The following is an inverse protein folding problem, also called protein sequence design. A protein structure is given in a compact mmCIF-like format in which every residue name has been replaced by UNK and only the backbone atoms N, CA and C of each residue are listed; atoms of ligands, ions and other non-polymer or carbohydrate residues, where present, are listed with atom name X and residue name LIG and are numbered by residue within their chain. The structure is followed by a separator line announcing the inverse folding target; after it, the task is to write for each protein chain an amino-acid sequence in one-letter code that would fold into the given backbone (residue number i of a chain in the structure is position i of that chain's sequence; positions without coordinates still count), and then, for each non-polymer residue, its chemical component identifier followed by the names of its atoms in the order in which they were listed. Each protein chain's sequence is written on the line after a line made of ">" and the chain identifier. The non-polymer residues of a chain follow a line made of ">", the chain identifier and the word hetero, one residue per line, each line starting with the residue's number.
data_IF_248278698443
#
_entry.id   IF_248278698443
#
_cell.length_a   1.000
_cell.length_b   1.000
_cell.length_c   1.000
_cell.angle_alpha   90.00
_cell.angle_beta   90.00
_cell.angle_gamma   90.00
#
_symmetry.space_group_name_H-M   'P 1'
#
loop_
_entity.id
_entity.type
_entity.pdbx_description
1 polymer ?
#
# COMPACT_ATOMS: atom_id res chain seq x y z
N UNK A 1 48.20 5.72 -5.97
CA UNK A 1 47.23 4.32 -5.47
C UNK A 1 46.34 4.38 -5.45
N UNK A 2 45.05 4.53 -6.25
CA UNK A 2 44.06 4.84 -6.71
C UNK A 2 42.46 4.52 -6.04
N UNK A 3 42.53 5.85 -5.29
CA UNK A 3 40.42 5.73 -4.71
C UNK A 3 39.55 5.04 -5.88
N UNK A 4 39.99 4.64 -7.04
CA UNK A 4 38.81 4.43 -7.43
C UNK A 4 38.57 3.25 -7.74
N UNK A 5 38.37 2.00 -6.91
CA UNK A 5 38.12 0.48 -6.82
C UNK A 5 37.35 -0.13 -5.25
N UNK A 6 36.52 1.18 -4.85
CA UNK A 6 35.75 0.47 -3.88
C UNK A 6 34.20 0.08 -4.17
N UNK A 7 34.05 -1.21 -4.59
CA UNK A 7 32.54 -1.09 -5.40
C UNK A 7 31.60 -0.47 -3.94
N UNK A 8 30.81 0.60 -4.81
CA UNK A 8 30.03 1.03 -4.22
C UNK A 8 29.13 0.03 -3.31
N UNK A 9 29.28 0.14 -2.06
CA UNK A 9 28.48 -0.74 -0.98
C UNK A 9 27.11 -0.60 -1.69
N UNK A 10 26.48 -1.53 -2.15
CA UNK A 10 24.74 -1.60 -2.24
C UNK A 10 23.75 -0.70 -1.35
N UNK A 11 23.18 0.26 -1.76
CA UNK A 11 22.54 1.33 -1.21
C UNK A 11 22.15 0.87 -0.24
N UNK A 12 21.09 -0.74 0.09
CA UNK A 12 20.60 -1.63 1.35
C UNK A 12 21.97 -1.73 2.34
N UNK A 13 23.22 -1.62 2.20
CA UNK A 13 24.18 -2.04 3.31
C UNK A 13 24.40 -1.06 4.18
N UNK A 14 23.72 0.66 3.63
CA UNK A 14 24.94 1.47 4.50
C UNK A 14 23.41 1.75 5.82
N UNK A 15 23.86 1.80 7.15
CA UNK A 15 23.22 1.79 8.09
C UNK A 15 22.21 2.93 8.42
N UNK A 16 22.58 4.18 7.59
CA UNK A 16 21.32 4.68 7.25
C UNK A 16 20.29 5.04 6.88
N UNK A 17 20.55 3.70 5.87
CA UNK A 17 19.02 3.65 4.44
C UNK A 17 18.35 2.51 5.69
N UNK A 18 19.12 1.48 6.25
CA UNK A 18 18.24 0.46 6.87
C UNK A 18 17.48 0.94 8.26
N UNK A 19 18.58 2.33 8.66
CA UNK A 19 17.59 2.84 9.88
C UNK A 19 16.26 3.83 9.75
N UNK A 20 16.37 4.35 8.16
CA UNK A 20 15.35 4.67 7.25
C UNK A 20 13.83 3.61 7.31
N UNK A 21 14.08 2.96 7.03
CA UNK A 21 13.03 1.47 6.59
C UNK A 21 12.59 1.68 7.96
N UNK A 22 13.80 1.14 8.95
CA UNK A 22 12.84 0.55 10.20
C UNK A 22 12.06 1.50 10.76
N UNK A 23 12.58 2.81 11.36
CA UNK A 23 11.67 3.83 11.37
C UNK A 23 10.27 4.11 10.74
N UNK A 24 10.54 4.41 9.50
CA UNK A 24 9.00 4.35 8.46
C UNK A 24 8.68 2.96 8.51
N UNK A 25 8.99 1.75 8.68
CA UNK A 25 8.25 0.53 9.13
C UNK A 25 7.51 0.37 9.99
N UNK A 26 7.52 1.45 11.39
CA UNK A 26 7.12 1.03 12.30
C UNK A 26 6.14 2.30 12.63
N UNK A 27 6.45 3.40 11.91
CA UNK A 27 5.92 4.67 11.61
C UNK A 27 4.24 4.26 10.59
N UNK A 28 4.72 3.22 9.75
CA UNK A 28 3.35 3.03 8.85
C UNK A 28 2.75 1.75 9.77
N UNK A 29 3.28 0.92 10.75
CA UNK A 29 2.44 -0.18 11.41
C UNK A 29 1.55 0.99 12.32
N UNK A 30 2.00 1.80 13.06
CA UNK A 30 1.15 2.51 13.92
C UNK A 30 0.23 3.46 13.40
N UNK A 31 0.51 4.15 11.78
CA UNK A 31 -1.12 4.63 11.15
C UNK A 31 -2.12 3.55 10.66
N UNK A 32 -1.21 2.25 10.28
CA UNK A 32 -2.44 1.21 9.89
C UNK A 32 -3.28 0.87 10.87
N UNK A 33 -2.91 0.69 12.28
CA UNK A 33 -3.36 -0.02 13.10
C UNK A 33 -4.14 1.21 13.82
N UNK A 34 -3.84 2.46 14.24
CA UNK A 34 -4.57 3.02 14.63
C UNK A 34 -5.45 4.21 14.22
N UNK A 35 -4.73 4.46 12.97
CA UNK A 35 -5.40 5.28 12.01
C UNK A 35 -6.34 4.94 11.09
N UNK A 36 -6.57 3.51 10.78
CA UNK A 36 -7.27 3.02 9.77
C UNK A 36 -8.89 2.95 10.06
N UNK A 37 -9.73 3.63 9.55
CA UNK A 37 -10.82 3.65 9.36
C UNK A 37 -12.10 3.04 8.12
N UNK A 38 -13.41 2.37 8.83
CA UNK A 38 -13.85 2.37 7.47
C UNK A 38 -14.50 3.50 6.99
N UNK A 39 -14.62 3.06 5.12
CA UNK A 39 -15.51 4.47 4.96
C UNK A 39 -17.06 4.02 4.60
N UNK A 40 -18.17 4.99 4.73
CA UNK A 40 -19.41 4.71 4.71
C UNK A 40 -20.05 4.21 3.36
N UNK A 41 -19.68 4.32 2.53
CA UNK A 41 -20.02 3.73 0.77
C UNK A 41 -19.34 2.19 0.63
N UNK A 42 -18.66 1.71 1.75
CA UNK A 42 -17.77 0.61 1.42
C UNK A 42 -18.21 -0.31 2.54
N UNK A 43 -17.67 -1.65 1.81
CA UNK A 43 -17.91 -2.75 2.91
C UNK A 43 -16.96 -2.42 4.31
N UNK A 44 -17.34 -2.68 5.41
CA UNK A 44 -16.44 -2.39 6.47
C UNK A 44 -14.74 -3.63 6.46
N UNK A 45 -15.09 -3.93 5.78
CA UNK A 45 -13.44 -5.15 5.94
C UNK A 45 -12.51 -4.59 4.76
N UNK A 46 -13.22 -3.00 4.06
CA UNK A 46 -12.18 -2.14 3.58
C UNK A 46 -12.00 -1.38 4.03
N UNK A 47 -11.00 -0.98 4.55
CA UNK A 47 -10.27 0.30 5.68
C UNK A 47 -9.47 0.89 5.21
N UNK A 48 -9.62 2.35 4.89
CA UNK A 48 -8.89 3.22 4.72
C UNK A 48 -7.78 3.72 5.85
N UNK A 49 -6.47 4.06 5.15
CA UNK A 49 -5.77 4.15 5.60
C UNK A 49 -4.62 5.02 5.14
N UNK A 50 -3.27 5.52 5.92
CA UNK A 50 -2.26 6.68 5.25
C UNK A 50 -0.86 5.85 5.39
N UNK A 51 -1.26 4.31 6.25
CA UNK A 51 -0.03 3.82 6.39
C UNK A 51 1.17 3.61 5.03
N UNK A 52 0.17 3.21 3.94
CA UNK A 52 1.32 3.66 2.76
C UNK A 52 2.23 4.61 1.99
N UNK A 53 2.03 5.50 3.01
CA UNK A 53 3.00 7.08 2.69
C UNK A 53 4.37 6.72 3.07
N UNK A 54 4.47 6.23 4.53
CA UNK A 54 6.13 6.04 4.80
C UNK A 54 6.90 5.11 3.90
N UNK A 55 6.05 4.22 3.28
CA UNK A 55 6.59 3.46 2.25
C UNK A 55 6.74 4.00 1.13
N UNK A 56 6.12 5.21 0.46
CA UNK A 56 6.12 6.17 -0.34
C UNK A 56 7.43 6.91 -0.36
N UNK A 57 7.12 7.22 0.67
CA UNK A 57 8.15 8.59 1.17
C UNK A 57 10.09 7.75 1.38
N UNK A 58 10.19 6.23 1.74
CA UNK A 58 11.50 6.02 1.72
C UNK A 58 11.55 5.28 0.51
N UNK A 59 10.37 5.20 -0.55
CA UNK A 59 10.79 4.81 -2.50
C UNK A 59 11.36 6.10 -2.98
N UNK A 60 10.92 6.82 -2.57
CA UNK A 60 11.28 8.35 -2.93
C UNK A 60 12.85 8.81 -2.47
N UNK A 61 12.98 8.52 -1.14
CA UNK A 61 13.93 9.11 -0.66
C UNK A 61 15.06 8.13 -1.41
N UNK A 62 14.91 7.36 -0.60
CA UNK A 62 16.40 5.81 -0.46
C UNK A 62 15.87 4.82 -1.79
N UNK A 63 14.77 4.25 -2.24
CA UNK A 63 14.27 3.76 -3.45
C UNK A 63 13.39 2.62 -3.55
N UNK A 64 12.88 2.12 -4.65
CA UNK A 64 12.14 0.94 -4.70
C UNK A 64 11.94 -0.04 -3.24
N UNK A 65 13.39 -0.73 -3.24
CA UNK A 65 13.61 -1.63 -2.18
C UNK A 65 13.40 -1.18 -1.05
N UNK A 66 13.20 -0.03 -0.23
CA UNK A 66 13.37 0.22 0.50
C UNK A 66 11.48 0.26 0.85
N UNK A 67 10.78 0.76 0.05
CA UNK A 67 9.39 0.47 -0.21
C UNK A 67 8.50 0.08 0.40
N UNK A 68 9.43 -1.64 -0.43
CA UNK A 68 8.92 -3.01 -0.05
C UNK A 68 9.35 -3.43 1.27
N UNK A 69 10.27 -2.71 1.96
CA UNK A 69 10.76 -3.23 2.96
C UNK A 69 9.98 -2.94 3.90
N UNK A 70 9.60 -1.35 3.99
CA UNK A 70 8.77 -0.80 4.67
C UNK A 70 7.22 -1.19 4.83
N UNK A 71 6.91 -1.57 3.77
CA UNK A 71 5.16 -2.43 3.43
C UNK A 71 5.25 -3.79 4.12
N UNK A 72 6.06 -4.44 4.15
CA UNK A 72 6.99 -6.07 4.22
C UNK A 72 6.70 -5.57 5.94
N UNK A 73 7.66 -4.87 6.59
CA UNK A 73 8.26 -4.86 8.31
C UNK A 73 6.31 -4.59 8.65
N UNK A 74 6.00 -3.46 7.93
CA UNK A 74 4.31 -2.55 8.47
C UNK A 74 3.58 -3.69 8.84
N UNK A 75 3.49 -4.88 7.87
CA UNK A 75 2.38 -6.02 7.89
C UNK A 75 2.57 -7.14 8.44
N UNK A 76 4.16 -7.29 8.74
CA UNK A 76 4.96 -8.34 9.66
C UNK A 76 3.89 -7.59 11.22
N UNK A 77 4.28 -6.93 11.08
CA UNK A 77 4.41 -5.86 13.07
C UNK A 77 2.40 -6.46 13.13
N UNK A 78 2.09 -5.73 12.13
CA UNK A 78 0.33 -5.64 12.10
C UNK A 78 0.04 -6.76 12.23
N UNK A 79 0.82 -7.94 11.85
CA UNK A 79 0.37 -9.45 11.89
C UNK A 79 0.64 -9.69 13.32
N UNK A 80 1.44 -9.33 14.39
CA UNK A 80 1.87 -10.04 15.24
C UNK A 80 1.47 -9.30 16.21
N UNK A 81 0.34 -8.31 16.14
CA UNK A 81 0.29 -7.26 17.16
C UNK A 81 -0.90 -7.01 17.22
N UNK A 82 -1.65 -7.15 16.27
CA UNK A 82 -3.27 -6.94 16.01
C UNK A 82 -4.14 -7.58 14.66
N UNK A 83 -3.48 -9.05 14.47
CA UNK A 83 -4.34 -9.47 13.28
C UNK A 83 -5.90 -10.43 13.66
N UNK A 84 -6.91 -9.70 12.82
CA UNK A 84 -7.81 -9.98 13.00
C UNK A 84 -8.41 -10.53 11.38
N UNK A 85 -8.21 -10.83 10.70
CA UNK A 85 -8.64 -11.71 9.31
C UNK A 85 -7.75 -13.25 9.10
N UNK A 86 -7.09 -13.47 10.14
CA UNK A 86 -6.06 -14.78 9.75
C UNK A 86 -5.34 -14.44 8.66
N UNK A 87 -4.38 -13.63 8.92
CA UNK A 87 -3.39 -12.44 7.94
C UNK A 87 -3.69 -12.49 6.26
N UNK A 88 -5.33 -12.96 6.05
CA UNK A 88 -5.75 -12.08 5.27
C UNK A 88 -5.18 -11.16 4.63
N UNK A 89 -6.31 -10.20 5.16
CA UNK A 89 -6.38 -8.46 5.70
C UNK A 89 -4.68 -8.17 5.66
N UNK A 90 -3.77 -8.45 6.28
CA UNK A 90 -2.53 -8.01 6.15
C UNK A 90 -1.73 -8.86 4.87
N UNK A 91 -1.94 -9.96 4.45
CA UNK A 91 -1.59 -10.26 2.94
C UNK A 91 -2.14 -9.31 1.55
N UNK A 92 -3.43 -8.74 1.47
CA UNK A 92 -3.77 -7.97 0.52
C UNK A 92 -3.72 -6.55 0.91
N UNK A 93 -3.53 -6.20 2.26
CA UNK A 93 -2.75 -4.61 2.61
C UNK A 93 -1.00 -4.65 1.95
N UNK A 94 -0.78 -5.72 2.62
CA UNK A 94 1.15 -5.87 1.50
C UNK A 94 0.99 -6.22 -0.03
N UNK A 95 -0.08 -6.45 -0.53
CA UNK A 95 0.20 -6.51 -1.80
C UNK A 95 -0.70 -5.26 -2.60
N UNK A 96 -1.58 -4.79 -1.74
CA UNK A 96 -2.33 -3.21 -2.37
C UNK A 96 -1.02 -2.68 -1.84
N UNK A 97 -0.39 -2.25 -1.16
CA UNK A 97 1.21 -1.71 -1.05
C UNK A 97 2.20 -1.47 -1.66
N UNK A 98 2.23 -2.89 -2.03
CA UNK A 98 3.36 -2.74 -3.23
C UNK A 98 3.55 -2.47 -4.26
N UNK A 99 1.88 -3.13 -5.00
CA UNK A 99 1.20 -2.42 -6.18
C UNK A 99 1.08 -0.76 -6.20
N UNK A 100 1.34 0.04 -5.40
CA UNK A 100 1.17 1.52 -5.38
C UNK A 100 2.38 1.79 -5.42
N UNK A 101 3.03 1.42 -4.23
CA UNK A 101 4.58 2.33 -3.87
C UNK A 101 5.62 1.78 -4.80
N UNK A 102 5.58 0.99 -5.39
CA UNK A 102 6.74 0.02 -6.58
C UNK A 102 6.89 1.12 -7.66
N UNK A 103 6.07 0.99 -8.60
CA UNK A 103 5.65 1.79 -9.89
C UNK A 103 5.94 3.34 -9.59
N UNK A 104 5.25 3.90 -8.75
CA UNK A 104 5.33 5.09 -8.34
C UNK A 104 7.13 5.59 -7.93
N UNK A 105 7.78 4.70 -6.85
CA UNK A 105 8.67 4.85 -6.55
C UNK A 105 10.31 4.83 -7.69
N UNK A 106 9.57 3.83 -8.87
CA UNK A 106 10.24 3.53 -9.90
C UNK A 106 10.30 4.67 -10.77
N UNK A 107 9.49 4.89 -11.23
CA UNK A 107 9.09 6.36 -12.07
C UNK A 107 9.99 7.67 -11.61
N UNK A 108 9.53 7.83 -10.10
CA UNK A 108 10.10 8.92 -9.85
C UNK A 108 11.26 8.92 -9.66
N UNK A 109 12.25 7.68 -9.54
CA UNK A 109 13.57 7.26 -9.56
C UNK A 109 14.03 7.59 -11.23
N UNK A 110 13.75 7.77 -11.67
CA UNK A 110 14.24 8.21 -13.11
C UNK A 110 14.22 9.58 -13.09
N UNK A 111 13.37 10.67 -12.93
CA UNK A 111 13.54 11.91 -12.93
C UNK A 111 13.28 12.51 -11.18
N UNK A 112 14.08 13.09 -10.28
CA UNK A 112 13.46 13.11 -9.41
C UNK A 112 12.51 14.44 -9.34
N UNK A 113 11.37 14.44 -10.16
CA UNK A 113 10.33 15.81 -10.20
C UNK A 113 9.06 15.92 -9.00
N UNK A 114 8.74 16.71 -9.14
CA UNK A 114 7.32 16.68 -8.50
C UNK A 114 6.40 16.23 -9.76
N UNK A 115 6.41 16.20 -10.89
CA UNK A 115 5.68 15.66 -12.12
C UNK A 115 5.95 13.83 -12.11
N UNK A 116 6.79 13.72 -11.98
CA UNK A 116 7.47 12.08 -12.10
C UNK A 116 6.64 11.80 -10.69
N UNK A 117 6.54 11.98 -9.81
CA UNK A 117 5.86 11.87 -8.26
C UNK A 117 4.45 11.36 -8.88
N UNK A 118 3.84 12.68 -9.05
CA UNK A 118 2.83 12.52 -9.33
C UNK A 118 2.39 11.29 -10.74
N UNK A 119 2.88 11.17 -11.64
CA UNK A 119 2.79 9.97 -12.35
C UNK A 119 2.99 8.57 -12.18
N UNK A 120 4.17 8.34 -11.02
CA UNK A 120 4.26 7.71 -10.66
C UNK A 120 2.96 7.04 -10.10
N UNK A 121 2.43 7.84 -8.76
CA UNK A 121 1.36 7.50 -7.94
C UNK A 121 0.54 7.14 -8.86
N UNK A 122 -0.38 8.02 -9.89
CA UNK A 122 -1.18 7.43 -10.77
C UNK A 122 -0.76 5.99 -11.27
N UNK A 123 -0.21 6.14 -11.78
CA UNK A 123 0.62 4.43 -12.54
C UNK A 123 0.30 3.77 -11.66
N UNK A 124 0.69 3.91 -10.49
CA UNK A 124 0.33 2.52 -9.02
C UNK A 124 -0.82 2.58 -8.67
N UNK A 125 -1.64 3.69 -9.10
CA UNK A 125 -3.13 3.32 -8.33
C UNK A 125 -3.67 2.99 -9.55
N UNK A 126 -3.30 3.00 -11.07
CA UNK A 126 -4.00 2.02 -11.66
C UNK A 126 -3.44 0.38 -11.58
N UNK A 127 -2.38 0.34 -11.18
CA UNK A 127 -1.56 -0.70 -11.63
C UNK A 127 -2.28 -1.59 -9.88
N UNK A 128 -2.75 -1.09 -8.74
CA UNK A 128 -2.84 -0.95 -7.65
C UNK A 128 -4.22 -1.53 -7.97
N UNK A 129 -5.11 -0.81 -8.70
CA UNK A 129 -6.77 -1.00 -8.65
C UNK A 129 -7.01 -2.70 -9.58
N UNK A 130 -6.45 -2.41 -10.79
CA UNK A 130 -5.89 -3.95 -11.95
C UNK A 130 -6.04 -4.83 -11.20
N UNK A 131 -5.13 -4.73 -10.17
CA UNK A 131 -3.96 -5.94 -9.29
C UNK A 131 -4.90 -6.68 -7.86
N UNK A 132 -5.53 -5.37 -7.02
CA UNK A 132 -6.28 -5.68 -6.48
C UNK A 132 -7.99 -6.28 -6.93
N UNK A 133 -8.05 -5.90 -8.12
CA UNK A 133 -9.31 -6.07 -8.33
C UNK A 133 -9.17 -7.79 -8.72
N UNK A 134 -8.50 -8.13 -9.75
CA UNK A 134 -8.12 -9.36 -9.83
C UNK A 134 -7.67 -10.46 -8.58
N UNK A 135 -6.79 -10.10 -7.56
CA UNK A 135 -6.38 -10.62 -6.33
C UNK A 135 -7.45 -10.57 -5.36
N UNK A 136 -8.57 -10.03 -5.02
CA UNK A 136 -9.59 -9.75 -4.79
C UNK A 136 -10.47 -11.08 -5.06
N UNK A 137 -10.68 -10.98 -6.56
CA UNK A 137 -11.70 -11.64 -7.46
C UNK A 137 -11.67 -13.53 -6.77
N UNK A 138 -9.68 -14.06 -7.53
CA UNK A 138 -9.62 -14.94 -7.12
C UNK A 138 -8.93 -15.41 -5.85
N UNK A 139 -8.08 -14.73 -5.16
CA UNK A 139 -7.72 -14.87 -3.94
C UNK A 139 -8.01 -14.24 -2.49
N UNK A 140 -8.02 -13.40 -2.23
CA UNK A 140 -8.12 -12.72 -0.95
C UNK A 140 -10.06 -13.28 0.00
N UNK A 141 -10.38 -12.50 -1.50
CA UNK A 141 -12.35 -13.25 -0.92
C UNK A 141 -12.28 -14.34 -0.50
N UNK A 142 -12.14 -15.18 -1.88
CA UNK A 142 -12.36 -17.14 -1.35
C UNK A 142 -11.38 -17.82 -0.49
N UNK A 143 -10.31 -16.94 -0.16
CA UNK A 143 -9.37 -17.26 1.08
C UNK A 143 -10.10 -17.09 2.40
N UNK A 144 -10.82 -15.79 2.11
CA UNK A 144 -11.32 -15.46 3.64
C UNK A 144 -12.74 -16.41 4.08
N UNK A 145 -13.52 -16.18 2.90
CA UNK A 145 -14.32 -16.98 2.66
C UNK A 145 -14.09 -18.80 3.56
N UNK A 146 -13.07 -18.98 2.95
CA UNK A 146 -12.63 -20.64 3.09
C UNK A 146 -11.78 -20.67 4.94
N UNK A 147 -10.98 -19.71 5.30
CA UNK A 147 -10.41 -19.09 6.63
C UNK A 147 -11.62 -18.97 7.29
N UNK A 148 -12.54 -17.84 7.51
CA UNK A 148 -13.42 -17.94 8.10
C UNK A 148 -14.62 -19.05 8.25
N UNK A 149 -14.90 -20.21 7.72
CA UNK A 149 -15.88 -21.13 6.97
C UNK A 149 -17.51 -20.35 6.85
N UNK A 150 -17.23 -18.87 6.18
CA UNK A 150 -18.21 -18.32 5.22
C UNK A 150 -18.96 -18.54 4.36
N UNK A 151 -20.00 -18.72 3.77
CA UNK A 151 -20.37 -18.26 2.06
C UNK A 151 -19.78 -17.04 1.30
N UNK A 152 -19.12 -17.39 0.40
CA UNK A 152 -19.08 -15.79 -0.32
C UNK A 152 -20.01 -15.26 -0.49
N UNK A 153 -21.10 -15.80 -0.51
CA UNK A 153 -22.40 -14.67 -1.03
C UNK A 153 -22.33 -13.81 0.82
N UNK A 154 -22.41 -14.55 1.76
CA UNK A 154 -22.51 -13.70 2.81
C UNK A 154 -21.22 -12.35 2.85
N UNK A 155 -20.61 -12.82 1.89
CA UNK A 155 -19.33 -11.55 1.86
C UNK A 155 -19.84 -10.58 1.15
N UNK A 156 -20.43 -11.22 -0.08
CA UNK A 156 -21.28 -10.06 -1.20
C UNK A 156 -22.60 -9.79 -0.26
N UNK A 157 -23.06 -10.24 0.55
CA UNK A 157 -23.89 -9.50 1.17
C UNK A 157 -23.61 -8.05 1.97
N UNK A 158 -22.76 -8.39 2.58
CA UNK A 158 -21.45 -7.06 3.09
C UNK A 158 -21.49 -6.13 2.09
N UNK A 159 -21.38 -6.15 0.90
CA UNK A 159 -21.37 -5.33 0.02
C UNK A 159 -23.20 -4.51 -0.70
N UNK A 160 -23.96 -5.79 -0.32
CA UNK A 160 -25.72 -5.49 -0.88
C UNK A 160 -26.06 -4.47 -0.22
N UNK A 161 -25.47 -4.33 1.43
CA UNK A 161 -26.24 -3.75 2.24
C UNK A 161 -25.62 -2.30 2.24
N UNK A 162 -24.46 -2.10 1.39
CA UNK A 162 -24.24 -0.50 1.24
C UNK A 162 -24.72 -0.19 -0.19
N UNK A 163 -24.38 -1.23 -1.19
CA UNK A 163 -24.61 -0.36 -2.46
C UNK A 163 -25.16 -1.97 -3.38
N UNK A 164 -26.57 -1.58 -3.67
CA UNK A 164 -27.60 -2.48 -3.81
C UNK A 164 -27.44 -2.79 -5.52
N UNK A 165 -26.35 -2.60 -6.09
CA UNK A 165 -26.11 -2.93 -6.87
C UNK A 165 -24.84 -4.50 -7.28
N UNK A 166 -24.44 -4.66 -5.97
CA UNK A 166 -23.92 -6.01 -5.55
C UNK A 166 -24.28 -6.98 -5.42
N UNK A 167 -24.41 -7.38 -6.18
CA UNK A 167 -25.45 -8.93 -6.32
C UNK A 167 -24.83 -10.54 -6.55
N UNK A 168 -23.43 -10.31 -6.83
CA UNK A 168 -22.20 -11.02 -6.84
C UNK A 168 -20.43 -10.74 -6.47
N UNK A 169 -19.88 -11.80 -6.63
CA UNK A 169 -18.54 -11.52 -6.18
C UNK A 169 -18.22 -10.46 -7.14
N UNK A 170 -18.53 -10.57 -8.57
CA UNK A 170 -17.55 -9.71 -9.50
C UNK A 170 -18.11 -8.15 -9.34
N UNK A 171 -19.88 -8.11 -9.32
CA UNK A 171 -20.13 -6.70 -8.65
C UNK A 171 -19.70 -6.33 -7.56
N UNK A 172 -19.68 -7.18 -6.24
CA UNK A 172 -18.41 -6.87 -5.56
C UNK A 172 -17.41 -5.97 -5.59
N UNK A 173 -16.54 -7.09 -6.28
CA UNK A 173 -15.25 -6.36 -6.95
C UNK A 173 -15.07 -5.06 -8.01
N UNK A 174 -16.49 -5.11 -8.91
CA UNK A 174 -15.97 -3.59 -9.83
C UNK A 174 -16.76 -2.42 -8.89
N UNK A 175 -18.22 -2.90 -8.07
CA UNK A 175 -18.29 -1.62 -7.22
C UNK A 175 -18.15 -1.26 -5.54
N UNK A 176 -17.17 -2.40 -5.27
CA UNK A 176 -16.21 -1.61 -4.21
C UNK A 176 -15.28 -1.74 -4.27
N UNK A 177 -14.41 -3.10 -4.54
CA UNK A 177 -12.98 -3.30 -4.84
C UNK A 177 -12.29 -1.85 -5.51
N UNK A 178 -12.61 -1.58 -7.24
CA UNK A 178 -12.11 -1.08 -7.99
C UNK A 178 -12.37 0.36 -7.26
N UNK A 179 -13.39 1.00 -6.92
CA UNK A 179 -13.44 2.28 -6.50
C UNK A 179 -12.94 2.55 -5.47
N UNK A 180 -12.90 1.93 -4.04
CA UNK A 180 -12.26 2.03 -2.98
C UNK A 180 -10.91 2.02 -3.00
N UNK A 181 -9.77 1.54 -4.79
CA UNK A 181 -8.39 1.57 -4.12
C UNK A 181 -8.34 2.86 -5.25
N UNK A 182 -9.16 3.34 -5.83
CA UNK A 182 -9.13 3.85 -6.98
C UNK A 182 -8.64 5.53 -5.74
N UNK A 183 -9.71 5.43 -4.68
CA UNK A 183 -9.97 6.49 -4.15
C UNK A 183 -8.99 6.37 -2.65
N UNK A 184 -7.86 5.59 -2.88
CA UNK A 184 -7.31 5.09 -1.54
C UNK A 184 -5.63 6.21 -2.61
N UNK A 185 -5.48 5.61 -3.78
CA UNK A 185 -4.65 6.02 -4.72
C UNK A 185 -4.51 7.53 -4.95
N UNK A 186 -5.89 7.86 -4.84
CA UNK A 186 -6.00 9.40 -5.00
C UNK A 186 -6.01 9.83 -3.57
N UNK A 187 -6.34 9.28 -2.38
CA UNK A 187 -5.98 10.21 -1.10
C UNK A 187 -4.41 9.99 -0.61
N UNK A 188 -3.72 9.22 -0.78
CA UNK A 188 -2.62 9.35 -1.11
C UNK A 188 -1.64 10.14 -1.60
N UNK A 189 -2.08 10.15 -2.76
CA UNK A 189 -1.36 11.00 -3.55
C UNK A 189 -1.44 12.26 -2.65
N UNK A 190 -2.88 12.70 -2.91
CA UNK A 190 -3.15 14.24 -2.19
C UNK A 190 -2.39 14.56 -1.12
N UNK A 191 -2.37 13.22 0.04
CA UNK A 191 -1.36 14.07 1.32
C UNK A 191 0.15 13.68 0.56
N UNK A 192 0.93 13.28 0.09
CA UNK A 192 1.82 13.30 -0.27
C UNK A 192 1.87 14.39 -1.11
N UNK A 193 1.22 14.87 -1.88
CA UNK A 193 1.74 16.18 -2.83
C UNK A 193 1.56 17.23 -1.74
N UNK A 194 0.81 17.12 -0.30
CA UNK A 194 1.01 18.31 0.76
C UNK A 194 2.17 18.24 1.54
N UNK A 195 2.99 17.10 1.86
CA UNK A 195 3.70 17.52 2.20
C UNK A 195 5.42 16.97 1.69
N UNK A 196 5.24 17.05 0.26
CA UNK A 196 6.32 16.91 -0.52
C UNK A 196 7.35 17.71 -0.26
N UNK A 197 6.59 18.96 -0.23
CA UNK A 197 7.60 20.35 -0.13
C UNK A 197 8.44 20.30 0.81
N UNK A 198 7.94 20.11 2.07
CA UNK A 198 8.52 19.37 3.41
C UNK A 198 9.70 18.55 3.75
N UNK A 199 9.27 17.40 3.16
CA UNK A 199 9.91 16.26 2.88
C UNK A 199 10.84 15.99 2.02
N UNK A 200 10.94 17.01 0.59
CA UNK A 200 11.76 16.68 -0.48
C UNK A 200 13.03 17.40 0.05
N UNK A 201 13.60 17.89 0.70
CA UNK A 201 14.96 18.06 1.09
C UNK A 201 15.73 17.07 1.79
N UNK A 202 15.10 15.92 2.60
CA UNK A 202 15.47 14.72 3.48
C UNK A 202 15.28 13.74 2.42
N UNK A 203 14.26 13.41 1.61
CA UNK A 203 14.68 12.68 0.05
C UNK A 203 15.74 13.03 -0.78
N UNK A 204 16.86 14.05 -0.35
CA UNK A 204 17.53 14.57 -1.92
C UNK A 204 18.95 14.54 -1.24
N UNK A 205 19.15 14.43 0.14
CA UNK A 205 20.20 14.52 1.22
C UNK A 205 20.78 12.66 0.89
#
# INVERSE_FOLDING_TARGET
>A
MNALNQPKAAAWRETKNITKVAVLGVMAFFIMTYLEFPLPLFPAFLKMDLSDLPALLAGFGVGPWAAVLVEVLKNILHAIFKNQTAFVGEAANLLTGILFVVPAALLYSVRKTRLNAILGMAAGTVIMTLGMALANYYVFIPLYAKVFNIPVDAIVGMGTSVNSRVIDLKTLVVYSIVPFNIIKGFMLTAVTMLIYKRVSPLLHM
#
